data_IF_286491597970
#
_entry.id   IF_286491597970
#
_cell.length_a   1.000
_cell.length_b   1.000
_cell.length_c   1.000
_cell.angle_alpha   90.00
_cell.angle_beta   90.00
_cell.angle_gamma   90.00
#
_symmetry.space_group_name_H-M   'P 1'
#
loop_
_entity.id
_entity.type
_entity.pdbx_description
1 polymer ?
#
# COMPACT_ATOMS: atom_id res chain seq x y z
N UNK A 1 -42.96 38.16 20.54
CA UNK A 1 -42.58 38.97 19.69
C UNK A 1 -40.72 38.87 20.41
N UNK A 2 -40.01 38.83 19.30
CA UNK A 2 -38.82 38.07 18.84
C UNK A 2 -37.47 38.21 20.61
N UNK A 3 -37.23 36.90 20.00
CA UNK A 3 -35.49 37.08 20.96
C UNK A 3 -34.78 36.84 19.84
N UNK A 4 -33.71 37.89 19.54
CA UNK A 4 -32.43 37.46 19.02
C UNK A 4 -31.12 37.14 19.66
N UNK A 5 -31.34 35.85 19.24
CA UNK A 5 -29.98 35.25 19.49
C UNK A 5 -28.81 35.79 18.43
N UNK A 6 -28.09 36.65 18.45
CA UNK A 6 -26.73 36.78 18.17
C UNK A 6 -25.63 35.59 18.08
N UNK A 7 -25.90 35.00 16.84
CA UNK A 7 -24.84 34.31 16.57
C UNK A 7 -23.27 34.98 16.60
N UNK A 8 -22.63 34.69 17.31
CA UNK A 8 -21.12 34.96 17.76
C UNK A 8 -20.06 34.26 16.30
N UNK A 9 -20.22 34.59 15.17
CA UNK A 9 -19.62 34.18 14.02
C UNK A 9 -18.10 34.84 14.44
N UNK A 10 -17.16 34.09 14.93
CA UNK A 10 -15.43 34.12 15.20
C UNK A 10 -15.62 33.91 13.75
N UNK A 11 -14.91 34.90 13.02
CA UNK A 11 -14.11 35.07 11.71
C UNK A 11 -12.60 34.71 12.47
N UNK A 12 -12.18 33.28 12.19
CA UNK A 12 -10.41 32.74 12.11
C UNK A 12 -9.87 34.02 11.52
N UNK A 13 -9.69 35.21 11.11
CA UNK A 13 -8.73 35.48 10.02
C UNK A 13 -7.17 35.13 10.62
N UNK A 14 -6.28 33.96 10.46
CA UNK A 14 -4.90 33.49 10.53
C UNK A 14 -4.52 34.60 9.43
N UNK A 15 -3.89 35.81 10.03
CA UNK A 15 -3.36 37.16 9.15
C UNK A 15 -1.69 36.23 8.89
N UNK A 16 -1.82 36.32 7.04
CA UNK A 16 -0.75 36.36 6.93
C UNK A 16 0.51 37.12 7.17
N UNK A 17 1.17 37.41 8.17
CA UNK A 17 2.05 38.08 8.90
C UNK A 17 2.64 37.66 10.32
N UNK A 18 4.27 38.18 9.85
CA UNK A 18 4.81 37.58 10.78
C UNK A 18 4.85 36.34 12.02
N UNK A 19 5.66 35.42 11.30
CA UNK A 19 6.52 34.39 12.37
C UNK A 19 7.81 35.06 12.03
N UNK A 20 9.08 35.39 12.19
CA UNK A 20 10.56 35.57 12.17
C UNK A 20 11.37 33.62 11.50
N UNK A 21 12.07 33.83 10.59
CA UNK A 21 12.76 32.73 10.47
C UNK A 21 13.08 32.96 11.39
N UNK A 22 13.02 31.61 12.26
CA UNK A 22 13.82 31.42 13.12
C UNK A 22 15.18 30.38 12.70
N UNK A 23 16.01 31.11 12.82
CA UNK A 23 17.44 30.53 12.68
C UNK A 23 17.93 29.23 13.11
N UNK A 24 16.97 28.31 13.93
CA UNK A 24 16.96 27.51 14.38
C UNK A 24 15.96 26.32 13.65
N UNK A 25 16.46 25.34 13.30
CA UNK A 25 15.75 24.48 11.99
C UNK A 25 14.93 23.75 12.92
N UNK A 26 15.24 23.34 13.95
CA UNK A 26 13.97 22.65 14.90
C UNK A 26 12.50 23.22 15.32
N UNK A 27 12.94 24.51 15.07
CA UNK A 27 11.41 25.89 15.65
C UNK A 27 10.82 25.94 14.63
N UNK A 28 11.33 25.90 13.37
CA UNK A 28 11.23 25.89 11.78
C UNK A 28 10.36 24.73 11.40
N UNK A 29 10.79 23.81 11.76
CA UNK A 29 10.46 22.20 11.73
C UNK A 29 8.82 21.63 13.02
N UNK A 30 8.86 22.41 13.63
CA UNK A 30 7.67 22.52 14.58
C UNK A 30 6.55 23.08 14.08
N UNK A 31 6.95 24.86 13.77
CA UNK A 31 5.98 25.57 13.13
C UNK A 31 5.48 24.85 11.95
N UNK A 32 6.10 24.20 11.26
CA UNK A 32 5.67 23.65 9.45
C UNK A 32 4.94 22.33 10.03
N UNK A 33 5.26 21.63 10.79
CA UNK A 33 4.38 20.42 11.65
C UNK A 33 3.26 20.91 11.93
N UNK A 34 3.08 21.98 12.74
CA UNK A 34 1.41 22.53 12.96
C UNK A 34 0.62 23.06 11.84
N UNK A 35 1.48 23.81 10.82
CA UNK A 35 0.91 24.41 9.90
C UNK A 35 0.39 23.22 9.11
N UNK A 36 0.76 21.90 8.73
CA UNK A 36 0.65 21.13 7.73
C UNK A 36 -0.62 20.02 9.04
N UNK A 37 -0.47 19.78 10.08
CA UNK A 37 -1.32 18.83 11.16
C UNK A 37 -2.37 19.94 11.49
N UNK A 38 -2.32 21.15 11.16
CA UNK A 38 -3.96 22.35 11.02
C UNK A 38 -4.67 22.20 10.10
N UNK A 39 -3.85 21.91 9.04
CA UNK A 39 -4.83 21.71 7.51
C UNK A 39 -5.34 20.64 7.41
N UNK A 40 -4.90 19.36 7.97
CA UNK A 40 -5.24 18.18 8.02
C UNK A 40 -6.81 18.07 8.96
N UNK A 41 -6.83 18.74 10.26
CA UNK A 41 -7.18 18.74 11.39
C UNK A 41 -8.91 19.11 11.36
N UNK A 42 -8.81 20.08 10.43
CA UNK A 42 -9.98 21.27 10.16
C UNK A 42 -10.81 22.14 9.29
N UNK A 43 -10.37 21.97 7.62
CA UNK A 43 -10.91 22.36 6.58
C UNK A 43 -11.96 21.37 5.61
N UNK A 44 -12.84 21.44 5.97
CA UNK A 44 -14.11 20.81 5.06
C UNK A 44 -13.68 21.01 3.56
N UNK A 45 -13.98 19.81 3.15
CA UNK A 45 -13.51 19.46 1.86
C UNK A 45 -13.79 20.04 0.74
N UNK A 46 -12.18 20.39 0.40
CA UNK A 46 -11.74 20.86 -1.27
C UNK A 46 -11.32 19.76 -1.67
N UNK A 47 -11.47 18.94 -2.91
CA UNK A 47 -11.16 18.13 -4.16
C UNK A 47 -9.99 19.19 -4.61
N UNK A 48 -9.04 19.33 -4.19
CA UNK A 48 -7.61 20.08 -4.54
C UNK A 48 -6.96 19.25 -5.92
N UNK A 49 -6.54 18.15 -5.74
CA UNK A 49 -5.61 16.78 -6.90
C UNK A 49 -5.91 16.08 -7.15
N UNK A 50 -6.04 15.49 -8.86
CA UNK A 50 -6.03 14.98 -9.35
C UNK A 50 -5.33 13.60 -8.84
N UNK A 51 -6.32 11.99 -8.20
CA UNK A 51 -5.04 11.32 -7.95
C UNK A 51 -5.07 9.93 -8.23
N UNK A 52 -4.00 9.27 -8.52
CA UNK A 52 -3.40 8.24 -9.47
C UNK A 52 -3.63 7.17 -8.95
N UNK A 53 -4.13 5.90 -9.34
CA UNK A 53 -4.75 4.78 -8.42
C UNK A 53 -3.51 4.12 -8.88
N UNK A 54 -3.09 3.36 -8.05
CA UNK A 54 -1.18 2.60 -7.52
C UNK A 54 -1.07 1.15 -7.64
N UNK A 55 -0.60 0.26 -7.77
CA UNK A 55 -0.60 -1.29 -7.39
C UNK A 55 0.96 -1.43 -6.89
N UNK A 56 0.86 -1.44 -5.68
CA UNK A 56 2.14 -1.57 -5.17
C UNK A 56 2.67 -3.02 -5.34
N UNK A 57 3.88 -3.59 -5.57
CA UNK A 57 5.13 -2.74 -5.78
C UNK A 57 5.10 -1.89 -6.66
N UNK A 58 5.18 -0.46 -6.53
CA UNK A 58 5.71 0.11 -7.87
C UNK A 58 6.71 1.33 -7.72
N UNK A 59 7.68 1.53 -8.69
CA UNK A 59 8.42 2.61 -8.49
C UNK A 59 7.95 3.93 -9.93
N UNK A 60 7.93 4.77 -9.60
CA UNK A 60 7.55 6.01 -10.32
C UNK A 60 8.73 7.04 -10.33
N UNK A 61 8.82 7.56 -11.58
CA UNK A 61 10.02 8.44 -11.90
C UNK A 61 9.13 10.03 -11.82
N UNK A 62 8.77 10.39 -11.47
CA UNK A 62 7.81 11.79 -12.13
C UNK A 62 8.55 13.14 -11.86
N UNK A 63 7.65 14.04 -12.69
CA UNK A 63 8.27 15.53 -13.05
C UNK A 63 6.86 16.12 -11.97
N UNK A 64 7.09 16.95 -11.29
CA UNK A 64 6.61 17.83 -10.33
C UNK A 64 6.71 19.57 -11.46
N UNK A 65 5.89 20.35 -11.66
CA UNK A 65 6.04 21.38 -12.77
C UNK A 65 5.24 22.40 -12.10
N UNK A 66 5.41 23.88 -13.15
CA UNK A 66 4.43 24.99 -12.90
C UNK A 66 3.28 24.43 -13.13
N UNK A 67 2.74 23.81 -13.84
CA UNK A 67 1.25 23.31 -13.97
C UNK A 67 0.63 22.38 -13.29
N UNK A 68 2.29 21.49 -12.22
CA UNK A 68 0.94 20.33 -11.50
C UNK A 68 0.74 20.77 -10.66
N UNK A 69 -0.41 19.97 -9.79
CA UNK A 69 -1.45 20.54 -8.85
C UNK A 69 -0.51 21.11 -7.90
N UNK A 70 -1.47 21.65 -6.91
CA UNK A 70 -1.17 22.56 -5.77
C UNK A 70 -2.11 22.06 -4.72
N UNK A 71 -1.18 22.08 -3.24
CA UNK A 71 -1.85 22.44 -2.02
C UNK A 71 -2.02 23.37 -1.17
N UNK A 72 -2.81 22.89 -0.45
CA UNK A 72 -3.25 24.51 0.31
C UNK A 72 -1.91 25.31 0.76
N UNK A 73 -0.50 25.30 0.78
CA UNK A 73 0.33 26.35 0.86
C UNK A 73 0.83 26.53 -0.36
N UNK A 74 0.38 26.40 -1.57
CA UNK A 74 1.22 26.50 -2.56
C UNK A 74 2.46 25.73 -3.20
N UNK A 75 2.32 24.71 -2.62
CA UNK A 75 3.52 23.59 -3.05
C UNK A 75 2.73 22.85 -4.51
N UNK A 76 3.26 21.90 -4.48
CA UNK A 76 3.53 21.12 -6.36
C UNK A 76 3.61 19.74 -5.41
N UNK A 77 2.25 19.20 -5.54
CA UNK A 77 1.66 17.90 -5.61
C UNK A 77 1.54 16.86 -6.23
N UNK A 78 2.07 15.48 -6.55
CA UNK A 78 0.80 14.41 -7.42
C UNK A 78 0.33 13.10 -6.12
N UNK A 79 -0.81 12.76 -6.20
CA UNK A 79 -1.35 12.37 -5.32
C UNK A 79 -1.78 10.52 -6.07
N UNK A 80 -1.62 9.96 -4.95
CA UNK A 80 -1.14 8.75 -5.68
C UNK A 80 -2.44 7.45 -4.36
N UNK A 81 -3.20 7.09 -5.57
CA UNK A 81 -4.15 6.21 -4.69
C UNK A 81 -4.01 4.95 -4.52
N UNK A 82 -3.71 4.41 -3.23
CA UNK A 82 -3.52 2.75 -2.95
C UNK A 82 -4.63 1.91 -2.18
N UNK A 83 -4.87 1.22 -2.96
CA UNK A 83 -6.00 0.79 -2.05
C UNK A 83 -5.72 -0.71 -0.98
N UNK A 84 -5.56 -0.43 0.52
CA UNK A 84 -5.34 -1.17 1.08
C UNK A 84 -5.92 -2.08 2.37
N UNK A 85 -5.83 -2.67 2.79
CA UNK A 85 -6.28 -3.36 3.55
C UNK A 85 -5.74 -3.71 5.55
N UNK A 86 -6.91 -3.22 6.45
CA UNK A 86 -6.54 -3.66 7.65
C UNK A 86 -5.49 -4.85 8.44
N UNK A 87 -4.18 -4.14 8.57
CA UNK A 87 -3.38 -5.16 9.24
C UNK A 87 -2.20 -5.16 8.13
N UNK A 88 -1.97 -4.40 6.90
CA UNK A 88 -1.13 -4.39 5.44
C UNK A 88 -0.14 -3.59 6.37
N UNK A 89 1.05 -4.10 5.81
CA UNK A 89 2.23 -2.59 5.85
C UNK A 89 2.68 -2.28 4.64
N UNK A 90 2.94 -0.96 4.58
CA UNK A 90 3.32 -0.48 3.21
C UNK A 90 5.07 -0.17 3.76
N UNK A 91 5.98 0.51 2.67
CA UNK A 91 6.49 0.59 2.87
C UNK A 91 6.88 1.84 1.24
N UNK A 92 6.98 2.73 2.05
CA UNK A 92 7.52 4.21 0.98
C UNK A 92 8.40 5.17 0.95
N UNK A 93 9.08 5.33 0.20
CA UNK A 93 10.60 5.56 -0.57
C UNK A 93 10.11 6.97 -0.97
N UNK A 94 10.06 8.29 -0.68
CA UNK A 94 9.98 9.04 -1.91
C UNK A 94 11.32 10.54 -1.58
N UNK A 95 12.35 10.78 -3.04
CA UNK A 95 13.22 11.20 -2.86
C UNK A 95 13.24 12.26 -4.41
N UNK A 96 14.42 13.59 -3.88
CA UNK A 96 14.15 14.75 -5.08
C UNK A 96 15.81 14.96 -4.88
N UNK A 97 16.48 15.42 -6.37
CA UNK A 97 17.49 16.55 -6.12
C UNK A 97 17.51 17.61 -6.16
N UNK A 98 15.85 17.83 -6.86
CA UNK A 98 15.92 19.56 -7.01
C UNK A 98 14.95 20.29 -6.09
N UNK A 99 14.59 19.60 -4.95
CA UNK A 99 13.60 20.31 -4.02
C UNK A 99 13.85 19.57 -2.86
N UNK A 100 13.38 20.13 -1.09
CA UNK A 100 13.34 19.20 -0.40
C UNK A 100 11.98 18.95 -0.48
N UNK A 101 11.60 17.75 0.18
CA UNK A 101 10.55 16.55 -0.14
C UNK A 101 9.40 16.95 1.08
N UNK A 102 7.94 16.84 1.11
CA UNK A 102 7.09 16.23 1.89
C UNK A 102 6.74 14.79 1.69
N UNK A 103 6.24 13.80 2.40
CA UNK A 103 5.21 12.56 2.41
C UNK A 103 4.34 12.22 3.13
N UNK A 104 3.17 12.74 2.64
CA UNK A 104 2.23 12.54 3.62
C UNK A 104 1.42 11.45 2.96
N UNK A 105 0.31 10.52 4.20
CA UNK A 105 -0.54 9.52 3.64
C UNK A 105 -1.62 9.47 4.88
N UNK A 106 -2.96 9.70 4.18
CA UNK A 106 -4.43 9.65 4.59
C UNK A 106 -5.30 8.61 4.05
N UNK A 107 -6.12 8.13 4.97
CA UNK A 107 -7.53 7.85 4.21
C UNK A 107 -8.46 8.63 3.49
N UNK A 108 -8.77 7.74 2.40
CA UNK A 108 -9.71 8.70 1.53
C UNK A 108 -11.06 9.51 2.20
N UNK A 109 -11.14 9.54 3.46
CA UNK A 109 -12.32 10.50 4.03
C UNK A 109 -11.56 11.39 5.05
N UNK A 110 -10.01 11.64 4.48
CA UNK A 110 -9.50 12.86 4.99
C UNK A 110 -8.49 12.09 6.78
N UNK A 111 -8.70 11.50 7.23
CA UNK A 111 -8.03 10.83 8.51
C UNK A 111 -6.67 10.58 8.11
N UNK A 112 -6.36 11.09 9.13
CA UNK A 112 -4.24 11.43 8.57
C UNK A 112 -3.92 9.84 9.26
N UNK A 113 -3.27 9.33 8.69
CA UNK A 113 -2.97 7.80 8.80
C UNK A 113 -1.19 8.22 9.13
N UNK A 114 -0.23 8.42 8.31
CA UNK A 114 1.18 8.14 8.89
C UNK A 114 1.62 9.74 8.05
N UNK A 115 2.64 10.83 8.82
CA UNK A 115 3.35 12.09 8.04
C UNK A 115 4.62 12.01 8.06
N UNK A 116 5.57 11.80 7.37
CA UNK A 116 7.21 12.23 7.57
C UNK A 116 7.46 13.79 7.90
N UNK A 117 9.03 13.92 8.32
CA UNK A 117 9.54 14.70 8.67
C UNK A 117 9.80 15.47 7.70
N UNK A 118 9.97 16.98 7.70
CA UNK A 118 10.95 17.88 6.70
C UNK A 118 11.82 16.91 6.25
N UNK A 119 12.48 16.95 5.44
CA UNK A 119 13.34 16.57 4.66
C UNK A 119 14.52 17.78 4.28
N UNK A 120 15.43 18.12 4.91
CA UNK A 120 16.37 19.27 4.33
C UNK A 120 17.46 18.82 3.55
N UNK A 121 17.71 19.86 2.10
CA UNK A 121 18.91 20.05 1.23
C UNK A 121 19.48 21.06 1.31
N UNK A 122 20.40 20.78 2.08
CA UNK A 122 21.69 21.63 2.24
C UNK A 122 22.87 21.22 1.15
N UNK A 123 22.81 19.93 0.94
CA UNK A 123 23.42 19.51 -0.28
C UNK A 123 22.95 17.79 -0.50
N UNK A 124 23.16 17.61 -1.90
CA UNK A 124 22.67 15.98 -1.59
C UNK A 124 21.21 15.81 -2.43
N UNK A 125 20.59 14.57 -1.72
CA UNK A 125 19.07 14.36 -2.34
C UNK A 125 18.17 14.28 -0.92
N UNK A 126 17.16 14.98 -0.58
CA UNK A 126 15.98 15.33 -0.16
C UNK A 126 14.93 13.69 -0.14
N UNK A 127 15.80 13.14 1.03
CA UNK A 127 14.28 11.88 0.68
C UNK A 127 13.71 11.56 2.35
N UNK A 128 12.58 10.86 1.79
CA UNK A 128 11.72 10.44 3.46
C UNK A 128 11.11 9.31 3.01
N UNK A 129 10.70 8.54 4.15
CA UNK A 129 10.20 6.93 3.99
C UNK A 129 9.26 6.85 5.13
N UNK A 130 8.25 6.20 5.07
CA UNK A 130 7.42 5.98 5.77
C UNK A 130 6.88 4.55 5.75
N UNK A 131 6.80 3.91 6.87
CA UNK A 131 7.16 2.70 7.27
C UNK A 131 5.74 2.17 8.10
N UNK A 132 4.39 1.93 7.38
CA UNK A 132 3.27 2.08 8.24
C UNK A 132 2.14 0.63 7.85
N UNK A 133 1.69 0.49 9.21
CA UNK A 133 0.74 -0.90 9.12
C UNK A 133 -0.25 -0.15 9.47
N UNK A 134 -1.80 -0.26 8.05
CA UNK A 134 -3.01 0.31 8.20
C UNK A 134 -3.80 -0.41 9.48
N UNK A 135 -4.56 0.70 10.40
CA UNK A 135 -5.66 0.26 11.20
C UNK A 135 -6.96 -0.59 10.53
N UNK A 136 -6.74 0.39 9.21
CA UNK A 136 -8.46 0.25 8.70
C UNK A 136 -8.17 -0.13 7.46
N UNK A 137 -9.10 -0.50 6.66
CA UNK A 137 -9.16 -1.21 4.67
C UNK A 137 -9.82 0.13 4.61
N UNK A 138 -9.07 0.24 3.53
CA UNK A 138 -9.98 1.33 2.73
C UNK A 138 -8.67 1.75 1.30
N UNK A 139 -9.13 3.29 1.15
CA UNK A 139 -8.08 3.68 -0.25
C UNK A 139 -7.75 4.83 0.81
N UNK A 140 -6.37 4.46 0.63
CA UNK A 140 -5.09 5.52 1.39
C UNK A 140 -4.55 6.70 0.03
N UNK A 141 -4.33 7.60 0.38
CA UNK A 141 -4.21 9.01 -0.48
C UNK A 141 -2.23 9.21 0.09
N UNK A 142 -1.24 9.18 -0.94
CA UNK A 142 0.13 9.60 -0.49
C UNK A 142 0.13 10.56 -1.38
N UNK A 143 0.54 11.83 -0.81
CA UNK A 143 0.73 13.17 -1.08
C UNK A 143 2.42 13.48 -1.54
N UNK A 144 3.14 13.20 -2.90
CA UNK A 144 4.35 13.27 -2.91
C UNK A 144 4.42 15.07 -3.41
N UNK A 145 4.78 15.78 -1.92
CA UNK A 145 4.91 16.96 -2.19
C UNK A 145 6.66 17.69 -2.49
N UNK A 146 6.66 19.27 -2.51
CA UNK A 146 7.52 20.10 -2.33
C UNK A 146 7.59 20.59 -1.29
N UNK A 147 8.29 21.40 -1.05
CA UNK A 147 8.51 22.46 0.19
C UNK A 147 9.38 23.38 -0.46
N UNK A 148 10.75 23.32 0.03
CA UNK A 148 11.61 24.41 -0.26
C UNK A 148 12.83 23.82 -1.58
N UNK A 149 12.95 25.32 -2.11
CA UNK A 149 14.64 24.86 -3.14
C UNK A 149 15.46 25.09 -2.43
N UNK A 150 16.40 24.35 -2.47
CA UNK A 150 18.05 24.19 -2.34
C UNK A 150 18.42 25.73 -1.85
N UNK A 151 17.32 26.95 -1.97
CA UNK A 151 18.42 28.15 -1.74
C UNK A 151 16.99 28.75 -1.24
N UNK A 152 16.23 28.28 -0.19
CA UNK A 152 15.30 28.92 0.63
C UNK A 152 13.82 29.32 0.52
N UNK A 153 13.79 28.95 -0.98
CA UNK A 153 12.19 29.61 -1.48
C UNK A 153 11.58 28.38 -1.78
N UNK A 154 9.88 29.11 -1.77
CA UNK A 154 8.67 27.99 -1.47
C UNK A 154 7.82 28.49 -3.17
N UNK A 155 7.26 27.30 -4.05
CA UNK A 155 8.17 26.02 -4.13
C UNK A 155 9.00 25.70 -5.21
N UNK A 156 9.94 24.88 -5.42
CA UNK A 156 10.50 25.03 -6.88
C UNK A 156 10.01 23.51 -7.61
N UNK A 157 10.17 23.24 -9.00
CA UNK A 157 9.92 22.06 -10.04
C UNK A 157 10.87 21.01 -10.14
N UNK A 158 10.47 20.18 -10.49
CA UNK A 158 11.88 19.35 -10.87
C UNK A 158 11.46 17.56 -10.50
N UNK A 159 12.15 16.93 -10.90
CA UNK A 159 12.36 15.59 -10.78
C UNK A 159 12.10 15.05 -9.54
N UNK A 160 11.57 13.49 -9.29
CA UNK A 160 11.29 12.87 -8.44
C UNK A 160 11.39 11.31 -9.02
N UNK A 161 11.71 10.38 -7.24
CA UNK A 161 11.25 9.45 -7.54
C UNK A 161 10.62 8.83 -6.51
N UNK A 162 9.33 8.49 -6.67
CA UNK A 162 8.69 7.63 -5.27
C UNK A 162 8.31 6.48 -5.45
N UNK A 163 9.20 5.59 -4.29
CA UNK A 163 8.70 3.79 -4.35
C UNK A 163 8.10 3.54 -3.18
N UNK A 164 6.76 2.37 -3.67
CA UNK A 164 5.95 2.32 -3.26
C UNK A 164 5.76 0.85 -2.81
N UNK A 165 5.73 -0.05 -1.95
CA UNK A 165 5.31 -1.72 -1.70
C UNK A 165 5.17 -1.81 -0.51
N UNK A 166 4.17 -3.37 -0.19
CA UNK A 166 4.02 -3.74 0.91
C UNK A 166 5.10 -4.16 1.12
N UNK A 167 5.28 -4.78 2.80
CA UNK A 167 6.65 -4.49 3.73
C UNK A 167 6.43 -6.65 3.58
N UNK A 168 5.74 -7.10 2.81
CA UNK A 168 5.96 -8.56 2.94
C UNK A 168 6.77 -8.98 1.69
N UNK A 169 7.25 -8.10 0.58
CA UNK A 169 8.19 -8.42 -0.33
C UNK A 169 7.39 -9.41 -1.57
N UNK A 170 6.24 -9.65 -1.72
CA UNK A 170 5.64 -10.44 -2.66
C UNK A 170 4.86 -9.32 -3.84
N UNK A 171 5.14 -10.09 -5.02
CA UNK A 171 4.89 -8.91 -5.81
C UNK A 171 3.52 -9.42 -6.42
N UNK A 172 2.37 -8.87 -6.63
CA UNK A 172 1.00 -9.45 -7.05
C UNK A 172 1.57 -9.11 -8.47
N UNK A 173 0.83 -10.30 -9.52
CA UNK A 173 1.06 -10.48 -11.27
C UNK A 173 -0.16 -11.66 -11.10
N UNK A 174 -0.34 -11.42 -12.95
CA UNK A 174 -1.71 -12.26 -12.68
C UNK A 174 -0.76 -14.07 -12.86
N UNK A 175 0.12 -14.39 -12.15
CA UNK A 175 0.05 -15.62 -11.81
C UNK A 175 0.97 -16.04 -10.74
N UNK A 176 1.13 -14.85 -9.84
CA UNK A 176 1.31 -14.45 -8.41
C UNK A 176 0.47 -14.05 -7.39
N UNK A 177 -0.23 -14.51 -6.63
CA UNK A 177 -1.12 -14.75 -5.74
C UNK A 177 -0.09 -14.14 -4.27
N UNK A 178 -0.55 -13.28 -3.70
CA UNK A 178 0.18 -12.28 -2.54
C UNK A 178 -0.60 -12.64 -1.24
N UNK A 179 -0.44 -13.65 -0.13
CA UNK A 179 -1.21 -13.38 0.94
C UNK A 179 -0.83 -12.78 2.10
N UNK A 180 -1.62 -12.87 3.05
CA UNK A 180 -1.60 -12.05 4.48
C UNK A 180 -0.45 -10.81 4.35
N UNK A 181 -0.71 -10.08 4.07
CA UNK A 181 -0.31 -9.13 3.71
C UNK A 181 1.07 -9.18 2.63
N UNK A 182 1.01 -9.58 1.75
CA UNK A 182 1.88 -9.82 1.20
C UNK A 182 3.35 -10.85 1.38
N UNK A 183 3.25 -11.01 2.40
CA UNK A 183 4.36 -12.14 3.00
C UNK A 183 4.45 -13.32 2.22
N UNK A 184 3.36 -13.93 1.83
CA UNK A 184 3.30 -15.46 1.20
C UNK A 184 2.91 -14.91 -0.48
N UNK A 185 4.01 -15.54 -0.97
CA UNK A 185 3.94 -15.77 -2.69
C UNK A 185 3.34 -17.13 -2.67
N UNK A 186 1.86 -17.22 -3.59
CA UNK A 186 1.71 -18.66 -3.76
C UNK A 186 1.56 -18.15 -5.84
N UNK A 187 2.34 -19.47 -5.98
CA UNK A 187 1.83 -20.03 -7.58
C UNK A 187 1.44 -21.15 -7.92
N UNK A 188 0.47 -21.36 -9.12
CA UNK A 188 0.15 -22.73 -9.26
C UNK A 188 0.27 -23.19 -10.72
N UNK A 189 1.03 -24.38 -10.75
CA UNK A 189 0.61 -24.58 -12.32
C UNK A 189 -0.23 -25.91 -12.36
N UNK A 190 -0.84 -26.43 -13.48
CA UNK A 190 -1.63 -27.31 -13.98
C UNK A 190 -1.84 -28.16 -14.91
N UNK A 191 -1.72 -29.27 -15.18
CA UNK A 191 -1.83 -30.08 -16.41
C UNK A 191 -3.11 -30.86 -16.44
N UNK A 192 -3.39 -31.11 -17.61
CA UNK A 192 -4.59 -32.29 -17.89
C UNK A 192 -3.88 -33.82 -17.63
N UNK A 193 -4.59 -34.62 -17.90
CA UNK A 193 -4.31 -36.35 -17.65
C UNK A 193 -3.87 -37.45 -19.56
N UNK A 194 -4.71 -35.88 -20.29
CA UNK A 194 -4.83 -36.69 -21.41
C UNK A 194 -3.82 -35.18 -22.43
N UNK A 195 -3.72 -34.08 -22.01
CA UNK A 195 -2.57 -33.38 -22.22
C UNK A 195 -1.21 -34.14 -22.90
N UNK A 196 -0.97 -34.25 -23.87
CA UNK A 196 0.63 -34.82 -24.45
C UNK A 196 1.48 -33.93 -23.80
N UNK A 197 1.45 -32.58 -22.95
CA UNK A 197 2.21 -31.54 -22.65
C UNK A 197 3.12 -32.17 -21.35
N UNK A 198 4.48 -32.04 -22.23
CA UNK A 198 5.59 -32.63 -21.34
C UNK A 198 5.66 -31.72 -20.19
N UNK A 199 5.40 -30.30 -19.76
CA UNK A 199 5.39 -29.06 -19.04
C UNK A 199 3.74 -28.88 -18.42
N UNK A 200 3.78 -28.58 -17.28
CA UNK A 200 2.91 -28.19 -16.44
C UNK A 200 2.54 -26.69 -16.91
N UNK A 201 1.24 -26.31 -17.07
CA UNK A 201 1.21 -24.50 -17.64
C UNK A 201 0.76 -23.77 -16.58
N UNK A 202 0.86 -22.56 -16.40
CA UNK A 202 1.01 -21.69 -14.80
C UNK A 202 -0.69 -21.51 -15.19
N UNK A 203 -1.17 -21.60 -13.87
CA UNK A 203 -2.59 -21.01 -13.48
C UNK A 203 -2.80 -19.33 -13.43
N UNK A 204 -3.70 -18.71 -13.44
CA UNK A 204 -4.02 -17.57 -13.75
C UNK A 204 -5.21 -17.03 -12.00
N UNK A 205 -4.61 -15.79 -11.62
CA UNK A 205 -5.16 -15.47 -10.62
C UNK A 205 -6.16 -14.97 -10.72
N UNK A 206 -7.83 -15.22 -10.28
CA UNK A 206 -8.99 -15.28 -10.95
C UNK A 206 -9.30 -13.44 -9.67
N UNK A 207 -9.20 -12.37 -9.98
CA UNK A 207 -9.71 -11.11 -9.80
C UNK A 207 -11.52 -11.33 -8.95
N UNK A 208 -11.28 -11.29 -7.94
CA UNK A 208 -12.73 -11.63 -7.19
C UNK A 208 -12.79 -10.50 -6.25
N UNK A 209 -13.87 -9.61 -6.59
CA UNK A 209 -14.30 -8.28 -5.84
C UNK A 209 -15.62 -9.05 -4.72
N UNK A 210 -15.60 -8.34 -3.67
CA UNK A 210 -16.22 -8.69 -2.93
C UNK A 210 -16.64 -9.51 -1.65
N UNK A 211 -14.97 -9.69 -1.12
CA UNK A 211 -14.29 -10.26 0.01
C UNK A 211 -14.62 -9.30 0.76
N UNK A 212 -15.46 -9.01 2.08
CA UNK A 212 -14.94 -7.98 2.86
C UNK A 212 -13.50 -8.40 3.85
N UNK A 213 -13.32 -6.59 3.17
CA UNK A 213 -12.01 -6.49 4.35
C UNK A 213 -10.73 -8.05 4.30
N UNK A 214 -9.84 -7.59 3.33
CA UNK A 214 -8.66 -8.25 2.89
C UNK A 214 -7.27 -8.17 3.68
N UNK A 215 -7.13 -9.02 4.72
CA UNK A 215 -5.35 -9.27 5.06
C UNK A 215 -5.55 -10.34 3.87
N UNK A 216 -5.80 -10.51 2.67
CA UNK A 216 -6.19 -11.55 1.81
C UNK A 216 -6.04 -13.25 1.86
N UNK A 217 -6.34 -13.59 2.85
CA UNK A 217 -6.55 -15.13 3.60
C UNK A 217 -6.86 -16.21 2.34
N UNK A 218 -7.28 -15.45 0.95
CA UNK A 218 -7.90 -16.59 0.20
C UNK A 218 -7.86 -15.74 -1.06
N UNK A 219 -7.23 -16.42 -2.15
CA UNK A 219 -7.22 -16.50 -3.20
C UNK A 219 -7.70 -17.06 -4.44
N UNK A 220 -8.39 -17.46 -5.52
CA UNK A 220 -8.79 -18.17 -6.35
C UNK A 220 -7.87 -18.17 -7.25
N UNK A 221 -7.73 -19.44 -8.26
CA UNK A 221 -6.92 -19.57 -9.75
C UNK A 221 -8.35 -19.93 -10.62
N UNK A 222 -7.60 -19.42 -11.73
CA UNK A 222 -8.18 -20.46 -13.23
C UNK A 222 -7.45 -20.48 -14.15
N UNK A 223 -7.76 -21.61 -14.70
CA UNK A 223 -6.77 -22.10 -15.76
C UNK A 223 -7.15 -22.07 -17.20
N UNK A 224 -7.53 -22.84 -18.07
CA UNK A 224 -7.98 -22.11 -19.43
C UNK A 224 -9.04 -21.00 -19.76
N UNK A 225 -9.98 -21.15 -18.58
CA UNK A 225 -11.21 -20.47 -18.89
C UNK A 225 -11.79 -19.20 -17.56
N UNK A 226 -11.47 -17.79 -18.15
CA UNK A 226 -11.48 -17.23 -16.69
C UNK A 226 -13.05 -16.63 -16.65
N UNK A 227 -13.61 -17.53 -17.17
CA UNK A 227 -15.25 -17.86 -16.90
C UNK A 227 -15.27 -18.75 -15.38
N UNK A 228 -13.93 -19.57 -15.07
CA UNK A 228 -14.32 -20.75 -14.17
C UNK A 228 -13.19 -20.15 -12.92
N UNK A 229 -13.96 -20.69 -11.89
CA UNK A 229 -12.57 -20.79 -10.86
C UNK A 229 -12.14 -22.40 -10.58
N UNK A 230 -11.15 -22.93 -10.64
CA UNK A 230 -10.29 -23.82 -10.79
C UNK A 230 -9.78 -24.33 -9.39
N UNK A 231 -9.55 -23.26 -8.74
CA UNK A 231 -8.32 -23.84 -7.75
C UNK A 231 -9.02 -23.00 -6.53
N UNK A 232 -9.46 -22.71 -5.03
CA UNK A 232 -9.28 -21.92 -4.19
C UNK A 232 -7.83 -22.45 -3.30
N UNK A 233 -7.17 -21.48 -2.47
CA UNK A 233 -6.26 -21.39 -1.59
C UNK A 233 -6.60 -20.18 -0.62
N UNK A 234 -6.22 -20.69 0.55
CA UNK A 234 -6.69 -20.21 2.01
C UNK A 234 -5.73 -20.26 2.69
N UNK A 235 -4.69 -19.01 3.30
CA UNK A 235 -4.19 -19.06 4.31
C UNK A 235 -4.54 -18.19 5.75
N UNK A 236 -3.95 -18.72 6.45
CA UNK A 236 -4.81 -18.04 8.22
C UNK A 236 -3.42 -18.20 9.13
N UNK A 237 -3.41 -16.93 10.03
CA UNK A 237 -2.77 -17.12 10.98
C UNK A 237 -3.89 -17.57 12.27
N UNK A 238 -4.38 -19.04 11.77
CA UNK A 238 -5.21 -19.18 13.20
C UNK A 238 -4.34 -19.29 14.99
N UNK A 239 -3.16 -19.14 14.69
CA UNK A 239 -2.47 -19.32 16.13
C UNK A 239 -2.05 -20.76 16.92
N UNK A 240 -2.15 -21.89 15.57
CA UNK A 240 -1.62 -22.93 15.92
C UNK A 240 -0.47 -23.19 16.02
N UNK A 241 0.02 -24.07 16.82
CA UNK A 241 1.71 -24.42 17.27
C UNK A 241 2.08 -25.61 16.47
N UNK A 242 3.22 -25.90 16.15
CA UNK A 242 3.90 -26.90 15.97
C UNK A 242 4.34 -27.84 17.31
N UNK A 243 4.76 -29.22 17.66
CA UNK A 243 4.69 -29.85 18.83
C UNK A 243 5.50 -29.12 19.92
N UNK A 244 6.71 -28.03 19.50
CA UNK A 244 7.54 -27.43 20.54
C UNK A 244 6.53 -26.34 20.73
N UNK A 245 5.44 -26.36 20.44
CA UNK A 245 4.67 -24.63 20.85
C UNK A 245 4.96 -23.47 19.76
N UNK A 246 5.78 -23.25 18.73
CA UNK A 246 5.64 -22.29 18.24
C UNK A 246 4.44 -22.05 17.30
N UNK A 247 4.30 -20.86 17.42
CA UNK A 247 3.19 -20.35 16.18
C UNK A 247 2.94 -20.73 14.69
N UNK A 248 2.15 -21.20 13.76
CA UNK A 248 2.30 -21.65 12.86
C UNK A 248 1.17 -20.77 11.77
N UNK A 249 1.85 -20.57 10.28
CA UNK A 249 0.28 -20.38 9.32
C UNK A 249 0.01 -21.62 8.81
N UNK A 250 -1.20 -21.36 8.69
CA UNK A 250 -2.10 -22.21 8.00
C UNK A 250 -2.34 -22.37 6.42
N UNK A 251 -2.41 -23.23 5.80
CA UNK A 251 -2.57 -23.51 4.72
C UNK A 251 -3.76 -24.61 3.96
N UNK A 252 -4.75 -24.38 3.16
CA UNK A 252 -5.85 -24.53 3.18
C UNK A 252 -6.29 -24.77 1.68
N UNK A 253 -6.28 -25.53 0.87
CA UNK A 253 -6.65 -25.43 -0.96
C UNK A 253 -7.48 -26.33 -1.32
N UNK A 254 -8.15 -26.00 -2.13
CA UNK A 254 -9.35 -27.06 -2.84
C UNK A 254 -9.51 -27.13 -3.97
N UNK A 255 -9.20 -28.50 -5.07
CA UNK A 255 -9.42 -27.98 -6.25
C UNK A 255 -10.89 -28.19 -6.91
N UNK A 256 -11.50 -27.33 -8.00
CA UNK A 256 -12.60 -27.83 -8.91
C UNK A 256 -12.51 -28.26 -10.22
N UNK A 257 -11.32 -28.94 -10.69
CA UNK A 257 -11.22 -29.79 -11.22
C UNK A 257 -9.91 -30.90 -11.03
N UNK A 258 -9.89 -32.37 -12.02
CA UNK A 258 -9.42 -33.23 -11.60
C UNK A 258 -7.80 -33.37 -12.09
N UNK A 259 -7.46 -31.81 -12.34
CA UNK A 259 -6.13 -31.73 -12.75
C UNK A 259 -5.05 -32.23 -12.12
N UNK A 260 -4.33 -32.67 -12.56
CA UNK A 260 -2.59 -32.20 -11.84
C UNK A 260 -2.59 -30.92 -11.36
N UNK A 261 -2.08 -29.99 -10.35
CA UNK A 261 -1.75 -29.23 -9.74
C UNK A 261 -0.67 -29.35 -9.01
N UNK A 262 0.34 -28.33 -8.99
CA UNK A 262 1.58 -28.21 -8.32
C UNK A 262 0.85 -26.42 -7.48
N UNK A 263 0.67 -26.58 -6.21
CA UNK A 263 0.86 -25.60 -5.68
C UNK A 263 2.11 -24.70 -4.98
N UNK A 264 2.46 -24.05 -5.32
CA UNK A 264 3.90 -23.65 -4.37
C UNK A 264 3.73 -22.07 -3.76
N UNK A 265 4.34 -22.08 -2.70
CA UNK A 265 3.81 -21.10 -1.63
C UNK A 265 5.23 -20.77 -0.85
N UNK A 266 5.46 -19.54 -1.32
CA UNK A 266 6.77 -19.24 -0.74
C UNK A 266 7.01 -18.18 0.85
N UNK A 267 7.86 -17.99 1.48
CA UNK A 267 7.21 -17.41 2.74
C UNK A 267 8.73 -16.36 2.18
N UNK A 268 8.20 -15.46 1.96
CA UNK A 268 9.10 -14.48 1.71
C UNK A 268 9.88 -13.40 2.89
N UNK A 269 9.99 -13.55 3.81
CA UNK A 269 10.47 -13.13 5.10
C UNK A 269 11.81 -14.10 5.26
N UNK A 270 11.55 -15.06 4.72
CA UNK A 270 12.62 -16.55 5.31
C UNK A 270 12.87 -17.49 4.37
N UNK A 271 12.54 -17.27 2.92
CA UNK A 271 12.26 -17.63 1.96
C UNK A 271 12.01 -19.65 2.05
N UNK A 272 11.46 -19.80 2.86
CA UNK A 272 10.87 -21.35 3.06
C UNK A 272 9.84 -21.18 2.08
N UNK A 273 10.05 -22.48 1.43
CA UNK A 273 9.07 -23.01 0.55
C UNK A 273 8.38 -24.34 0.96
N UNK A 274 6.57 -24.42 0.53
CA UNK A 274 5.95 -25.61 0.70
C UNK A 274 5.56 -25.69 -0.73
N UNK A 275 4.92 -26.89 -0.87
CA UNK A 275 4.94 -27.34 -2.41
C UNK A 275 3.50 -28.47 -2.20
N UNK A 276 2.29 -28.45 -2.69
CA UNK A 276 1.31 -29.10 -2.39
C UNK A 276 1.48 -29.84 -4.20
N UNK A 277 1.36 -31.49 -4.30
CA UNK A 277 0.83 -31.63 -5.66
C UNK A 277 -0.18 -32.58 -5.40
N UNK A 278 -0.96 -32.61 -6.46
CA UNK A 278 -1.97 -33.65 -6.63
C UNK A 278 -1.97 -34.65 -7.31
N UNK A 279 -2.91 -35.57 -7.35
CA UNK A 279 -2.81 -36.74 -8.81
C UNK A 279 -3.12 -36.33 -10.18
N UNK A 280 -3.04 -36.68 -10.72
CA UNK A 280 -4.40 -36.77 -12.16
C UNK A 280 -5.29 -37.33 -11.74
N UNK A 281 -6.30 -37.18 -12.45
CA UNK A 281 -7.79 -37.59 -12.47
C UNK A 281 -9.05 -37.59 -10.84
N UNK A 282 -8.38 -36.82 -10.19
CA UNK A 282 -8.86 -36.70 -9.12
C UNK A 282 -9.28 -35.18 -8.60
N UNK A 283 -10.31 -34.86 -7.99
CA UNK A 283 -10.70 -33.65 -7.11
C UNK A 283 -9.84 -33.82 -6.25
N UNK A 284 -9.29 -32.55 -5.41
CA UNK A 284 -8.33 -32.98 -4.21
C UNK A 284 -8.50 -31.14 -3.48
N UNK A 285 -8.15 -31.58 -2.03
CA UNK A 285 -7.76 -30.70 -1.23
C UNK A 285 -6.93 -31.03 -0.43
N UNK A 286 -6.89 -30.07 0.61
CA UNK A 286 -6.02 -30.76 1.70
C UNK A 286 -5.77 -29.51 2.54
N UNK A 287 -5.53 -29.74 4.00
CA UNK A 287 -5.27 -28.77 5.24
C UNK A 287 -4.23 -29.16 5.71
N UNK A 288 -2.63 -28.24 5.95
CA UNK A 288 -1.63 -27.80 6.44
C UNK A 288 -1.89 -27.11 7.33
N UNK A 289 -1.97 -27.11 8.88
CA UNK A 289 -2.00 -26.44 9.97
C UNK A 289 -0.46 -26.09 10.48
N UNK A 290 0.34 -26.51 10.07
CA UNK A 290 2.07 -26.24 10.73
C UNK A 290 2.45 -26.05 9.06
N UNK A 291 1.96 -25.69 7.99
CA UNK A 291 2.75 -25.19 7.15
C UNK A 291 3.68 -24.34 6.96
N UNK A 292 4.09 -23.24 7.92
CA UNK A 292 5.14 -22.44 7.64
C UNK A 292 4.97 -22.10 9.59
N UNK A 293 6.49 -21.58 9.69
CA UNK A 293 6.45 -20.63 11.31
C UNK A 293 6.42 -19.59 11.41
N UNK A 294 5.47 -18.80 11.90
CA UNK A 294 5.59 -17.47 12.26
C UNK A 294 6.94 -16.36 11.99
#
# INVERSE_FOLDING_TARGET
>A
MKVRIAAVLSLLVVSLGAFAQTNDPAAAEESLRAQHDAHHAGISAMTTCPSTLIHPPTTINGVLTTSSCRDFLDGREDVYAVTVTAGQTIDIDYSSHAYEIFLYMYLNNGTSADVTRVSYLSSGTSRARIHHTFATAGTYLIEADTLWSAGGSLPTTGAYTLSVAFAGGCVPDTKTACLLNGRFQARVRYRGAFDNAAADTDALVKPVTGFGSATSETVFFYFNSANNIEMLLKMLDQGNTTASGTPTIAVLYGSASPLRIELTITDTKNNAVKTYTTPFAAMTGGTDFTAFVK
#
